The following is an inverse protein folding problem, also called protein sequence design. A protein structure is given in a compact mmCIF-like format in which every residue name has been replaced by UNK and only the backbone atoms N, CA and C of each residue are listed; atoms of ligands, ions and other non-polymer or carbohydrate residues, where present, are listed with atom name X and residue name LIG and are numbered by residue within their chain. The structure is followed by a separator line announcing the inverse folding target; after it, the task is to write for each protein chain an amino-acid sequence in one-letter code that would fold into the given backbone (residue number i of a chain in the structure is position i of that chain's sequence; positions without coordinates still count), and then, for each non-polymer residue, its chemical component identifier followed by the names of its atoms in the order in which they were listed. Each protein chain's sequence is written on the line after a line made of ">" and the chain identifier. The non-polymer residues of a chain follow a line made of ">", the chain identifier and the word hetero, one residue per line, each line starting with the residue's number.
data_IF_051184245097
#
_entry.id   IF_051184245097
#
_cell.length_a   1.000
_cell.length_b   1.000
_cell.length_c   1.000
_cell.angle_alpha   90.00
_cell.angle_beta   90.00
_cell.angle_gamma   90.00
#
_symmetry.space_group_name_H-M   'P 1'
#
loop_
_entity.id
_entity.type
_entity.pdbx_description
1 polymer ?
#
# COMPACT_ATOMS: atom_id res chain seq x y z
N UNK A 1 9.16 -13.50 -18.98
CA UNK A 1 10.80 -13.17 -18.88
C UNK A 1 10.87 -13.45 -17.77
N UNK A 2 11.47 -14.84 -17.45
CA UNK A 2 12.38 -15.29 -16.38
C UNK A 2 13.06 -14.34 -15.58
N UNK A 3 13.28 -14.15 -14.32
CA UNK A 3 14.11 -13.41 -13.55
C UNK A 3 15.58 -14.11 -13.79
N UNK A 4 16.30 -13.77 -14.37
CA UNK A 4 17.76 -14.37 -14.29
C UNK A 4 18.33 -15.16 -13.16
N UNK A 5 18.13 -14.58 -12.17
CA UNK A 5 18.34 -14.45 -10.53
C UNK A 5 17.84 -16.22 -10.28
N UNK A 6 16.68 -16.65 -11.05
CA UNK A 6 15.74 -17.79 -10.59
C UNK A 6 15.76 -18.99 -11.33
N UNK A 7 16.42 -18.75 -12.86
CA UNK A 7 16.90 -20.06 -13.68
C UNK A 7 18.00 -21.01 -13.13
N UNK A 8 18.50 -21.09 -12.47
CA UNK A 8 19.82 -21.80 -12.12
C UNK A 8 18.76 -22.37 -10.84
N UNK A 9 18.37 -21.61 -10.18
CA UNK A 9 17.30 -22.33 -8.98
C UNK A 9 16.18 -23.63 -9.26
N UNK A 10 15.81 -22.77 -10.10
CA UNK A 10 14.19 -23.80 -10.99
C UNK A 10 15.03 -25.27 -11.75
N UNK A 11 15.81 -24.73 -12.53
CA UNK A 11 17.00 -26.11 -13.10
C UNK A 11 17.57 -27.19 -11.94
N UNK A 12 17.59 -26.91 -10.54
CA UNK A 12 18.46 -27.25 -9.86
C UNK A 12 20.24 -27.47 -9.79
N UNK A 13 20.55 -25.99 -10.54
CA UNK A 13 22.16 -25.50 -10.80
C UNK A 13 22.63 -25.03 -9.92
N UNK A 14 23.41 -24.62 -9.42
CA UNK A 14 24.31 -23.52 -8.62
C UNK A 14 24.21 -23.24 -7.25
N UNK A 15 23.99 -22.46 -6.56
CA UNK A 15 23.76 -22.03 -4.95
C UNK A 15 22.14 -22.33 -4.89
N UNK A 16 21.77 -22.75 -4.35
CA UNK A 16 19.98 -22.65 -4.02
C UNK A 16 19.89 -21.45 -2.74
N UNK A 17 20.62 -20.61 -2.34
CA UNK A 17 20.72 -19.20 -1.46
C UNK A 17 21.17 -17.94 -2.27
N UNK A 18 21.18 -18.50 -3.88
CA UNK A 18 21.62 -16.97 -4.81
C UNK A 18 20.53 -16.16 -4.75
N UNK A 19 19.47 -16.58 -4.48
CA UNK A 19 18.16 -15.79 -4.74
C UNK A 19 17.83 -15.27 -3.08
N UNK A 20 18.72 -15.17 -2.27
CA UNK A 20 18.07 -15.01 -0.79
C UNK A 20 18.24 -13.43 -1.00
N UNK A 21 17.04 -12.64 -0.41
CA UNK A 21 17.42 -10.75 0.09
C UNK A 21 18.86 -10.42 -0.25
N UNK A 22 19.59 -11.04 0.60
CA UNK A 22 21.07 -10.56 1.34
C UNK A 22 22.21 -10.81 -0.12
N UNK A 23 21.50 -11.55 -0.84
CA UNK A 23 22.51 -11.83 -1.80
C UNK A 23 22.11 -10.78 -3.56
N UNK A 24 21.26 -10.86 -3.36
CA UNK A 24 20.45 -9.89 -4.53
C UNK A 24 20.80 -8.09 -4.68
N UNK A 25 21.81 -7.61 -5.75
CA UNK A 25 22.52 -6.61 -5.66
C UNK A 25 21.53 -5.16 -5.76
N UNK A 26 20.33 -5.24 -5.72
CA UNK A 26 18.73 -4.52 -5.64
C UNK A 26 18.30 -4.53 -4.74
N UNK A 27 18.84 -4.95 -3.43
CA UNK A 27 18.12 -4.78 -1.69
C UNK A 27 17.84 -3.81 -1.37
N UNK A 28 16.87 -3.39 -1.04
CA UNK A 28 15.98 -2.16 -0.84
C UNK A 28 17.11 -1.50 1.16
N UNK A 29 17.05 -0.49 1.34
CA UNK A 29 18.19 0.13 1.95
C UNK A 29 17.19 0.32 3.26
N UNK A 30 16.01 1.09 2.57
CA UNK A 30 14.84 1.37 3.67
C UNK A 30 13.61 1.29 2.94
N UNK A 31 12.88 0.41 4.23
CA UNK A 31 11.43 0.21 4.08
C UNK A 31 11.01 0.66 5.20
N UNK A 32 9.14 0.95 4.52
CA UNK A 32 8.59 0.83 5.72
C UNK A 32 7.54 0.00 6.20
N UNK A 33 7.63 -0.48 7.45
CA UNK A 33 6.92 -1.70 8.27
C UNK A 33 5.36 -1.27 8.73
N UNK A 34 4.90 0.05 8.16
CA UNK A 34 3.95 0.47 8.93
C UNK A 34 3.04 0.40 9.79
N UNK A 35 1.79 -0.83 9.91
CA UNK A 35 1.37 -1.31 11.22
C UNK A 35 1.86 -2.54 11.41
N UNK A 36 2.81 -3.13 11.07
CA UNK A 36 3.70 -4.33 11.24
C UNK A 36 4.12 -4.97 12.75
N UNK A 37 4.39 -3.31 13.49
CA UNK A 37 4.69 -3.32 15.06
C UNK A 37 3.90 -2.53 15.82
N UNK A 38 3.54 -3.18 17.11
CA UNK A 38 2.19 -2.52 17.51
C UNK A 38 3.00 -1.41 18.37
N UNK A 39 4.29 -1.83 18.53
CA UNK A 39 4.98 -0.74 19.32
C UNK A 39 6.63 -0.86 19.49
N UNK A 40 7.24 -0.14 19.89
CA UNK A 40 8.72 0.15 19.99
C UNK A 40 9.36 -0.79 20.66
N UNK A 41 8.83 -1.30 21.75
CA UNK A 41 8.84 -2.40 22.20
C UNK A 41 9.54 -3.77 21.80
N UNK A 42 7.99 -4.18 20.88
CA UNK A 42 7.66 -5.28 20.16
C UNK A 42 8.64 -4.92 18.87
N UNK A 43 9.06 -4.14 18.41
CA UNK A 43 9.93 -3.97 17.18
C UNK A 43 11.11 -4.18 17.58
N UNK A 44 12.10 -3.92 18.99
CA UNK A 44 13.27 -4.53 19.49
C UNK A 44 13.30 -5.48 19.89
N UNK A 45 12.35 -6.34 20.42
CA UNK A 45 12.30 -7.99 20.27
C UNK A 45 11.87 -8.45 19.31
N UNK A 46 11.97 -8.18 18.19
CA UNK A 46 11.71 -8.88 16.77
C UNK A 46 13.43 -8.60 16.40
N UNK A 47 14.21 -7.97 16.77
CA UNK A 47 15.18 -7.92 16.41
C UNK A 47 16.54 -8.40 16.90
N UNK A 48 16.79 -9.82 17.96
CA UNK A 48 17.72 -9.47 19.33
C UNK A 48 18.97 -9.92 18.62
N UNK A 49 19.36 -9.88 17.28
CA UNK A 49 20.86 -9.29 17.23
C UNK A 49 21.45 -8.26 16.70
N UNK A 50 20.34 -7.31 16.69
CA UNK A 50 20.83 -5.80 16.30
C UNK A 50 20.77 -4.78 17.37
N UNK A 51 21.81 -3.84 17.21
CA UNK A 51 21.39 -2.37 17.79
C UNK A 51 20.25 -1.71 17.41
N UNK A 52 19.02 -1.45 18.06
CA UNK A 52 17.97 -0.77 17.75
C UNK A 52 18.29 0.98 17.53
N UNK A 53 18.74 1.68 16.69
CA UNK A 53 18.93 3.34 16.80
C UNK A 53 17.70 3.80 16.25
N UNK A 54 17.04 4.89 17.66
CA UNK A 54 15.61 5.78 16.93
C UNK A 54 16.53 6.88 16.39
N UNK A 55 15.53 7.87 15.84
CA UNK A 55 15.74 8.40 15.10
C UNK A 55 15.28 10.17 15.98
N UNK A 56 14.48 9.82 16.83
CA UNK A 56 13.50 10.60 17.93
C UNK A 56 13.95 10.34 19.33
N UNK A 57 13.95 11.08 20.11
CA UNK A 57 14.51 11.24 21.13
C UNK A 57 13.49 11.04 22.53
N UNK A 58 12.17 11.61 22.03
CA UNK A 58 11.06 11.82 22.65
C UNK A 58 10.03 10.94 22.20
N UNK A 59 10.01 9.69 23.72
CA UNK A 59 9.50 8.66 23.79
C UNK A 59 8.06 8.85 23.66
N UNK A 60 7.21 9.80 23.68
CA UNK A 60 5.49 10.08 23.61
C UNK A 60 5.66 9.66 21.72
N UNK A 61 6.75 10.02 20.83
CA UNK A 61 6.57 10.24 20.01
C UNK A 61 7.08 8.93 19.05
N UNK A 62 7.62 7.94 19.71
CA UNK A 62 8.11 6.68 19.59
C UNK A 62 6.37 5.16 19.16
N UNK A 63 5.81 5.83 18.35
CA UNK A 63 4.67 5.32 18.16
C UNK A 63 4.72 4.86 16.50
N UNK A 64 3.88 3.63 16.57
CA UNK A 64 4.08 3.39 14.78
C UNK A 64 3.18 3.99 14.27
N UNK A 65 3.51 4.29 12.88
CA UNK A 65 4.67 3.72 12.11
C UNK A 65 6.23 3.34 12.07
N UNK A 66 6.53 2.42 11.91
CA UNK A 66 8.25 2.58 11.81
C UNK A 66 8.73 2.29 10.43
N UNK A 67 9.45 3.32 10.10
CA UNK A 67 10.63 3.14 8.82
C UNK A 67 11.84 2.94 9.67
N UNK A 68 12.33 1.51 8.85
CA UNK A 68 13.08 0.78 9.38
C UNK A 68 14.56 1.05 7.64
N UNK A 69 15.64 1.50 8.48
CA UNK A 69 17.06 1.33 7.38
C UNK A 69 17.95 0.44 7.92
N UNK A 70 17.62 -0.38 6.93
CA UNK A 70 19.08 -1.67 7.12
C UNK A 70 20.28 -1.55 6.61
N UNK A 71 21.81 -1.68 7.23
CA UNK A 71 22.89 -1.82 6.66
C UNK A 71 22.30 -2.53 5.47
N UNK A 72 22.82 -2.32 4.72
CA UNK A 72 23.08 -2.78 3.40
C UNK A 72 25.26 -2.71 3.20
N UNK A 73 25.01 -4.70 3.15
CA UNK A 73 26.46 -5.09 2.78
C UNK A 73 26.63 -4.85 1.68
N UNK A 74 27.12 -3.39 1.45
CA UNK A 74 28.16 -3.07 -0.28
C UNK A 74 28.99 -3.98 -0.66
N UNK A 75 28.76 -4.72 -1.76
CA UNK A 75 29.87 -5.77 -2.07
C UNK A 75 29.91 -5.62 -3.60
N UNK A 76 30.20 -3.65 -3.41
CA UNK A 76 30.87 -3.48 -4.88
C UNK A 76 31.76 -2.64 -4.73
N UNK A 77 33.35 -3.23 -5.10
CA UNK A 77 34.62 -2.37 -5.09
C UNK A 77 35.39 -3.29 -4.16
N UNK A 78 35.10 -4.76 -4.05
CA UNK A 78 37.18 -4.69 -4.07
C UNK A 78 37.14 -5.50 -5.71
N UNK A 79 37.62 -5.14 -6.21
CA UNK A 79 38.39 -5.09 -7.10
C UNK A 79 39.81 -5.69 -7.97
N UNK A 80 39.44 -6.55 -8.77
CA UNK A 80 40.24 -7.85 -8.68
C UNK A 80 41.78 -7.04 -8.86
N UNK A 81 42.49 -7.32 -7.82
CA UNK A 81 43.74 -6.98 -7.58
C UNK A 81 44.43 -8.33 -7.51
N UNK A 82 45.24 -8.62 -8.92
CA UNK A 82 45.92 -10.03 -9.35
C UNK A 82 46.98 -10.57 -7.74
N UNK A 83 46.52 -11.57 -6.99
CA UNK A 83 47.66 -12.01 -6.22
C UNK A 83 49.14 -11.79 -5.97
N UNK A 84 49.77 -11.11 -5.34
CA UNK A 84 51.00 -11.77 -4.50
C UNK A 84 50.96 -11.52 -3.32
N UNK A 85 51.42 -13.13 -2.37
CA UNK A 85 51.77 -13.39 -1.60
C UNK A 85 51.41 -12.65 -0.23
N UNK A 86 50.58 -12.65 0.54
CA UNK A 86 50.87 -12.46 2.27
C UNK A 86 49.66 -13.38 3.35
N UNK A 87 49.94 -14.47 3.86
CA UNK A 87 49.41 -15.27 4.84
C UNK A 87 49.11 -14.16 6.15
N UNK A 88 47.58 -13.48 5.84
CA UNK A 88 46.98 -13.01 6.66
C UNK A 88 45.67 -13.00 6.81
N UNK A 89 45.73 -13.92 8.45
CA UNK A 89 44.24 -14.13 9.01
C UNK A 89 43.34 -13.10 8.42
N UNK A 90 42.25 -13.62 7.72
CA UNK A 90 41.11 -12.80 7.80
C UNK A 90 40.47 -12.57 8.90
N UNK A 91 40.68 -11.41 9.80
CA UNK A 91 39.97 -10.60 11.07
C UNK A 91 38.15 -10.59 10.07
N UNK A 92 37.34 -11.41 11.10
CA UNK A 92 35.83 -11.19 10.35
C UNK A 92 35.43 -9.40 11.40
N UNK A 93 35.61 -8.57 10.50
CA UNK A 93 35.06 -7.35 10.93
C UNK A 93 33.83 -7.68 10.63
N UNK A 94 33.19 -7.26 12.37
CA UNK A 94 31.78 -7.48 12.93
C UNK A 94 31.23 -6.98 11.80
N UNK A 95 30.10 -7.65 11.45
CA UNK A 95 28.97 -7.18 10.48
C UNK A 95 28.64 -5.89 11.39
N UNK A 96 28.41 -4.18 10.76
CA UNK A 96 27.46 -3.37 11.81
C UNK A 96 26.13 -3.74 11.42
N UNK A 97 25.86 -4.28 12.74
CA UNK A 97 24.14 -4.57 13.05
C UNK A 97 23.81 -3.32 13.43
N UNK A 98 23.47 -2.71 13.26
CA UNK A 98 22.79 -1.34 13.82
C UNK A 98 21.33 -1.02 12.77
N UNK A 99 20.28 -0.75 13.39
CA UNK A 99 19.21 -0.92 12.40
C UNK A 99 18.73 1.01 12.79
N UNK A 100 18.34 1.50 12.01
CA UNK A 100 18.05 3.19 12.21
C UNK A 100 16.54 2.74 12.14
N UNK A 101 15.71 3.46 13.06
CA UNK A 101 14.48 3.05 13.07
C UNK A 101 13.88 4.51 13.19
N UNK A 102 12.91 4.92 11.97
CA UNK A 102 12.08 6.35 11.90
C UNK A 102 10.58 6.19 12.14
N UNK A 103 10.47 6.47 13.62
CA UNK A 103 8.70 6.88 13.19
C UNK A 103 8.61 7.93 12.85
N UNK A 104 7.07 8.01 12.03
CA UNK A 104 6.49 9.00 10.97
C UNK A 104 4.94 9.11 11.44
N UNK A 105 4.50 10.19 11.10
CA UNK A 105 2.84 10.02 11.22
C UNK A 105 2.43 10.09 10.34
N UNK A 106 1.41 8.91 9.92
CA UNK A 106 0.30 8.59 8.98
C UNK A 106 -0.38 9.74 8.67
N UNK A 107 -0.13 10.28 7.53
CA UNK A 107 -0.70 11.77 6.93
C UNK A 107 -2.22 11.58 7.08
N UNK A 108 -3.12 12.40 7.56
CA UNK A 108 -4.82 12.73 7.93
C UNK A 108 -5.45 12.69 6.70
N UNK A 109 -6.53 11.27 6.90
CA UNK A 109 -7.37 11.14 5.61
C UNK A 109 -8.49 12.08 5.57
N UNK A 110 -8.70 12.38 6.24
CA UNK A 110 -10.37 13.85 6.86
C UNK A 110 -10.54 14.04 7.79
N UNK A 111 -11.58 13.88 8.34
CA UNK A 111 -12.10 15.35 9.49
C UNK A 111 -13.12 13.15 10.12
N UNK A 112 -13.33 12.59 9.11
CA UNK A 112 -14.74 11.04 9.11
C UNK A 112 -13.48 10.19 10.20
N UNK A 113 -14.25 9.44 11.06
CA UNK A 113 -13.18 8.59 12.07
C UNK A 113 -13.67 7.29 11.08
N UNK A 114 -14.35 6.77 10.31
CA UNK A 114 -14.23 5.84 9.00
C UNK A 114 -13.14 5.60 7.91
N UNK A 115 -12.73 6.90 8.15
CA UNK A 115 -11.13 7.07 7.36
C UNK A 115 -10.18 6.56 7.82
N UNK A 116 -10.07 6.76 8.90
CA UNK A 116 -8.88 6.17 10.33
C UNK A 116 -8.57 4.62 9.21
N UNK A 117 -7.45 4.41 8.89
CA UNK A 117 -6.77 3.46 7.91
C UNK A 117 -6.57 2.15 9.18
N UNK A 118 -7.52 0.87 8.75
CA UNK A 118 -7.20 -0.27 9.88
C UNK A 118 -5.89 -0.94 9.97
N UNK A 119 -5.59 -1.15 11.39
CA UNK A 119 -4.45 -1.59 11.51
C UNK A 119 -4.53 -2.84 11.91
N UNK A 120 -3.44 -3.36 11.68
CA UNK A 120 -3.08 -4.86 12.01
C UNK A 120 -2.90 -5.11 13.59
N UNK A 121 -3.34 -5.89 13.90
CA UNK A 121 -3.09 -6.58 15.76
C UNK A 121 -2.51 -7.47 16.06
N UNK A 122 -1.87 -8.21 14.71
CA UNK A 122 -1.01 -9.64 15.15
C UNK A 122 0.44 -8.75 16.05
N UNK A 123 0.67 -9.43 16.95
CA UNK A 123 2.42 -9.44 17.32
C UNK A 123 2.79 -10.07 17.00
N UNK A 124 3.66 -9.97 15.64
CA UNK A 124 4.53 -10.71 14.98
C UNK A 124 5.71 -11.56 15.91
N UNK A 125 6.34 -12.71 15.67
CA UNK A 125 7.78 -13.06 16.31
C UNK A 125 8.35 -12.71 15.60
N UNK A 126 9.97 -12.94 15.84
CA UNK A 126 11.35 -12.55 15.48
C UNK A 126 11.24 -13.19 13.94
N UNK A 127 10.65 -14.43 14.06
CA UNK A 127 11.12 -15.25 13.08
C UNK A 127 9.88 -14.89 11.78
N UNK A 128 8.53 -14.71 12.32
CA UNK A 128 7.62 -14.21 11.41
C UNK A 128 8.28 -12.77 10.36
N UNK A 129 8.48 -11.62 11.34
CA UNK A 129 9.31 -10.64 11.41
C UNK A 129 10.13 -10.96 9.81
N UNK A 130 11.68 -11.69 10.15
CA UNK A 130 12.39 -12.09 9.12
C UNK A 130 11.83 -12.31 8.02
N UNK A 131 10.36 -13.54 7.94
CA UNK A 131 9.70 -13.55 6.85
C UNK A 131 8.87 -12.26 5.88
N UNK A 132 8.79 -11.23 6.77
CA UNK A 132 7.84 -10.50 6.48
C UNK A 132 8.88 -9.40 5.86
N UNK A 133 9.82 -9.36 6.18
CA UNK A 133 11.08 -8.48 5.94
C UNK A 133 11.35 -8.68 4.52
N UNK A 134 11.77 -10.52 4.85
CA UNK A 134 12.33 -10.95 3.54
C UNK A 134 11.56 -11.21 2.31
N UNK A 135 10.10 -10.89 2.41
CA UNK A 135 9.05 -10.67 1.52
C UNK A 135 9.04 -9.68 1.00
N UNK A 136 9.35 -8.46 1.56
CA UNK A 136 9.57 -6.98 1.25
C UNK A 136 10.27 -7.28 0.23
N UNK A 137 11.76 -7.44 0.12
CA UNK A 137 12.55 -7.37 -0.65
C UNK A 137 12.72 -8.14 -2.02
N UNK A 138 13.34 -7.48 -2.96
CA UNK A 138 13.79 -8.59 -4.01
C UNK A 138 14.59 -9.64 -3.51
N UNK A 139 13.61 -10.86 -4.64
CA UNK A 139 14.43 -12.30 -4.29
C UNK A 139 13.30 -13.48 -4.12
N UNK A 140 14.21 -14.57 -3.68
CA UNK A 140 12.94 -16.02 -3.77
C UNK A 140 13.49 -15.42 -2.22
N UNK A 141 11.70 -15.86 -1.44
CA UNK A 141 11.50 -16.02 0.23
C UNK A 141 10.49 -17.08 0.46
N UNK A 142 11.13 -18.00 0.90
CA UNK A 142 10.29 -19.57 1.30
C UNK A 142 10.39 -19.38 2.80
N UNK A 143 9.02 -19.50 3.45
CA UNK A 143 8.32 -19.76 4.79
C UNK A 143 7.82 -21.12 4.35
N UNK A 144 8.35 -21.66 5.95
CA UNK A 144 8.42 -22.69 5.97
C UNK A 144 7.72 -22.96 7.29
N UNK A 145 6.19 -23.11 7.59
CA UNK A 145 5.39 -23.36 8.98
C UNK A 145 4.68 -24.28 9.14
N UNK A 146 4.60 -24.93 10.50
CA UNK A 146 3.47 -26.04 10.76
C UNK A 146 2.45 -25.51 11.02
N UNK A 147 1.18 -26.71 10.79
CA UNK A 147 -0.08 -25.95 10.93
C UNK A 147 -0.35 -24.83 12.37
N UNK A 148 -1.17 -24.27 12.09
CA UNK A 148 -1.09 -22.91 13.29
C UNK A 148 -0.30 -21.83 13.24
N UNK A 149 0.65 -21.89 12.76
CA UNK A 149 1.96 -20.80 12.91
C UNK A 149 2.04 -19.41 12.39
N UNK A 150 0.39 -19.08 11.95
CA UNK A 150 0.21 -17.74 11.60
C UNK A 150 1.06 -17.46 10.08
N UNK A 151 1.13 -18.69 9.12
CA UNK A 151 1.32 -18.49 8.03
C UNK A 151 0.39 -17.82 7.24
N UNK A 152 -1.08 -17.58 6.97
CA UNK A 152 -1.87 -16.19 6.42
C UNK A 152 -1.79 -14.96 6.86
N UNK A 153 -1.18 -14.81 8.05
CA UNK A 153 -1.41 -13.34 8.33
C UNK A 153 0.13 -12.79 8.38
N UNK A 154 1.87 -13.73 7.90
CA UNK A 154 2.78 -13.37 7.70
C UNK A 154 2.28 -13.08 6.10
N UNK A 155 1.48 -13.74 5.35
CA UNK A 155 1.30 -13.18 3.78
C UNK A 155 0.64 -11.93 3.93
N UNK A 156 -0.22 -12.03 4.68
CA UNK A 156 -1.23 -10.64 4.35
C UNK A 156 -0.54 -9.45 5.03
N UNK A 157 0.34 -9.79 5.75
CA UNK A 157 1.15 -8.16 6.13
C UNK A 157 2.49 -8.44 5.16
N UNK A 158 2.64 -8.99 4.77
CA UNK A 158 3.68 -8.84 3.68
C UNK A 158 2.62 -8.02 2.12
N UNK A 159 1.43 -8.55 2.07
CA UNK A 159 0.51 -8.13 0.93
C UNK A 159 0.25 -6.49 1.37
N UNK A 160 -0.09 -6.32 2.61
CA UNK A 160 -0.35 -5.03 3.02
C UNK A 160 1.11 -4.10 3.18
N UNK A 161 2.30 -4.52 3.49
CA UNK A 161 3.61 -3.95 3.02
C UNK A 161 3.74 -3.05 1.54
N UNK A 162 3.88 -4.10 0.59
CA UNK A 162 4.41 -3.83 -0.38
C UNK A 162 3.35 -3.29 -1.29
N UNK A 163 1.93 -3.51 -1.12
CA UNK A 163 0.76 -2.35 -1.34
C UNK A 163 1.02 -1.05 -0.80
N UNK A 164 1.30 -0.65 0.27
CA UNK A 164 1.69 0.67 0.69
C UNK A 164 3.10 1.00 0.15
N UNK A 165 4.64 0.53 0.15
CA UNK A 165 5.57 0.84 -0.37
C UNK A 165 5.79 0.84 -1.76
N UNK A 166 5.34 -0.04 -2.41
CA UNK A 166 4.94 -0.22 -3.95
C UNK A 166 3.76 0.19 -4.39
N UNK A 167 3.32 1.26 -4.45
CA UNK A 167 1.41 1.84 -4.85
C UNK A 167 1.25 1.21 -6.94
N UNK A 168 2.73 1.66 -7.42
CA UNK A 168 2.92 1.66 -8.51
C UNK A 168 2.93 -0.30 -8.83
N UNK A 169 3.23 -0.96 -7.91
CA UNK A 169 3.08 -1.99 -8.81
C UNK A 169 2.59 -3.47 -8.24
N UNK A 170 2.03 -4.20 -8.65
CA UNK A 170 0.80 -5.30 -8.59
C UNK A 170 1.35 -6.68 -8.05
N UNK A 171 0.97 -6.79 -7.12
CA UNK A 171 0.45 -8.69 -6.80
C UNK A 171 -0.07 -9.38 -7.07
N UNK A 172 0.35 -10.96 -7.73
CA UNK A 172 0.22 -11.87 -7.98
C UNK A 172 0.02 -13.00 -6.85
N UNK A 173 -1.06 -13.38 -6.47
CA UNK A 173 -1.76 -14.24 -5.22
C UNK A 173 -1.89 -15.81 -5.66
N UNK A 174 -0.89 -16.63 -5.98
CA UNK A 174 -1.78 -17.89 -5.92
C UNK A 174 -1.97 -19.02 -5.11
N UNK A 175 -3.10 -19.72 -4.93
CA UNK A 175 -3.27 -21.02 -3.84
C UNK A 175 -3.93 -22.10 -4.28
N UNK A 176 -3.57 -23.26 -3.51
CA UNK A 176 -4.01 -24.40 -4.04
C UNK A 176 -5.69 -24.63 -4.29
N UNK A 177 -6.21 -23.57 -3.26
CA UNK A 177 -7.65 -24.15 -2.80
C UNK A 177 -8.66 -22.63 -2.73
N UNK A 178 -9.84 -22.55 -3.00
CA UNK A 178 -10.47 -21.47 -2.77
C UNK A 178 -10.87 -20.97 -1.63
N UNK A 179 -10.44 -21.83 -0.73
CA UNK A 179 -10.74 -21.93 1.03
C UNK A 179 -9.40 -21.47 1.19
N UNK A 180 -8.44 -21.15 0.58
CA UNK A 180 -7.14 -20.32 1.43
C UNK A 180 -7.34 -18.81 0.79
N UNK A 181 -8.33 -18.84 -0.59
CA UNK A 181 -8.14 -17.78 -1.20
C UNK A 181 -8.96 -16.80 -0.24
N UNK A 182 -10.25 -17.12 0.36
CA UNK A 182 -11.00 -16.93 1.07
C UNK A 182 -10.86 -16.22 2.57
N UNK A 183 -9.83 -17.27 3.53
CA UNK A 183 -9.04 -17.02 4.44
C UNK A 183 -8.48 -15.65 4.40
N UNK A 184 -8.38 -15.61 3.36
CA UNK A 184 -6.55 -14.56 2.61
C UNK A 184 -7.50 -13.26 2.53
N UNK A 185 -8.54 -12.87 1.69
CA UNK A 185 -9.03 -12.11 1.50
C UNK A 185 -9.80 -11.50 2.64
N UNK A 186 -10.50 -12.32 3.61
CA UNK A 186 -11.31 -11.67 5.19
C UNK A 186 -10.30 -11.28 5.60
N UNK A 187 -8.64 -11.50 5.86
CA UNK A 187 -7.77 -10.90 6.67
C UNK A 187 -7.58 -9.65 5.81
N UNK A 188 -6.89 -9.44 4.72
CA UNK A 188 -6.95 -8.60 3.72
C UNK A 188 -7.80 -7.16 4.15
N UNK A 189 -9.52 -7.47 4.12
CA UNK A 189 -10.38 -6.86 4.19
C UNK A 189 -10.16 -5.95 5.32
N UNK A 190 -9.73 -6.66 6.90
CA UNK A 190 -9.57 -6.20 7.69
C UNK A 190 -8.07 -5.22 7.98
N UNK A 191 -7.46 -5.02 7.30
CA UNK A 191 -6.21 -4.04 6.52
C UNK A 191 -6.70 -2.96 6.07
N UNK A 192 -5.68 -1.96 5.79
CA UNK A 192 -5.59 -0.66 5.24
C UNK A 192 -5.28 -0.76 3.38
N UNK A 193 -6.11 -2.15 3.35
CA UNK A 193 -6.13 -2.35 1.48
C UNK A 193 -7.39 -1.50 1.26
N UNK A 194 -7.61 -0.51 0.10
CA UNK A 194 -8.76 -0.39 -0.97
C UNK A 194 -9.80 -1.17 -1.65
N UNK A 195 -10.37 -1.62 -1.35
CA UNK A 195 -11.30 -2.89 -2.13
C UNK A 195 -11.62 -3.09 -3.17
N UNK A 196 -11.41 -1.77 -4.19
CA UNK A 196 -10.89 -1.89 -5.19
C UNK A 196 -10.04 -1.86 -5.94
N UNK A 197 -9.02 -2.50 -4.85
CA UNK A 197 -7.48 -2.91 -5.56
C UNK A 197 -7.47 -4.20 -5.45
N UNK A 198 -8.60 -5.12 -5.31
CA UNK A 198 -8.90 -6.28 -4.83
C UNK A 198 -9.74 -6.73 -6.01
N UNK A 199 -9.13 -8.35 -6.76
CA UNK A 199 -9.73 -9.43 -7.86
C UNK A 199 -9.26 -9.99 -6.90
N UNK A 200 -10.49 -11.44 -7.15
CA UNK A 200 -10.58 -12.82 -7.26
C UNK A 200 -10.69 -13.24 -9.11
N UNK A 201 -10.22 -14.03 -9.32
CA UNK A 201 -10.13 -14.80 -10.40
C UNK A 201 -10.47 -16.45 -10.00
N UNK A 202 -11.18 -16.82 -10.57
CA UNK A 202 -11.68 -18.25 -10.52
C UNK A 202 -12.83 -18.82 -11.17
N UNK A 203 -12.92 -20.15 -10.89
CA UNK A 203 -14.18 -21.11 -11.45
C UNK A 203 -14.89 -20.74 -9.80
N UNK A 204 -16.48 -20.53 -10.05
CA UNK A 204 -16.63 -20.20 -8.72
C UNK A 204 -16.77 -18.66 -8.03
N UNK A 205 -16.42 -17.96 -8.57
CA UNK A 205 -16.43 -16.63 -8.73
C UNK A 205 -17.74 -16.12 -7.80
N UNK A 206 -18.28 -17.01 -7.72
CA UNK A 206 -19.91 -16.72 -6.65
C UNK A 206 -20.25 -17.08 -5.49
N UNK A 207 -18.83 -18.16 -4.89
CA UNK A 207 -19.26 -18.64 -3.32
C UNK A 207 -18.04 -18.07 -2.32
N UNK A 208 -17.84 -16.96 -2.32
CA UNK A 208 -17.58 -16.61 -1.20
C UNK A 208 -18.45 -16.10 -0.51
N UNK A 209 -18.96 -17.35 0.93
CA UNK A 209 -19.70 -16.68 1.86
C UNK A 209 -18.89 -15.22 2.63
N UNK A 210 -18.62 -13.99 2.14
CA UNK A 210 -18.05 -12.72 2.41
C UNK A 210 -19.11 -12.14 1.85
N UNK A 211 -19.72 -10.74 2.43
CA UNK A 211 -20.22 -10.01 2.91
C UNK A 211 -20.33 -9.09 1.51
N UNK A 212 -19.02 -9.41 0.52
CA UNK A 212 -18.86 -8.70 -0.33
C UNK A 212 -18.12 -9.21 -1.72
N UNK A 213 -18.49 -9.74 -3.04
CA UNK A 213 -18.35 -9.42 -4.11
C UNK A 213 -16.81 -9.54 -4.77
N UNK A 214 -16.10 -9.76 -4.74
CA UNK A 214 -14.64 -10.09 -4.93
C UNK A 214 -14.47 -10.47 -6.83
N UNK A 215 -15.69 -10.85 -7.09
CA UNK A 215 -15.81 -11.50 -8.49
C UNK A 215 -15.39 -10.18 -9.52
N UNK A 216 -14.96 -10.75 -10.79
CA UNK A 216 -15.09 -9.66 -12.11
C UNK A 216 -16.17 -9.10 -12.21
N UNK A 217 -17.28 -9.60 -12.00
CA UNK A 217 -18.65 -9.43 -11.95
C UNK A 217 -18.92 -8.07 -10.89
N UNK A 218 -18.95 -8.47 -9.53
CA UNK A 218 -19.22 -8.08 -8.56
C UNK A 218 -18.19 -6.83 -8.07
N UNK A 219 -16.95 -6.32 -8.67
CA UNK A 219 -16.29 -5.37 -8.53
C UNK A 219 -16.33 -4.28 -9.52
N UNK A 220 -17.20 -4.97 -10.64
CA UNK A 220 -17.82 -4.13 -11.97
C UNK A 220 -19.16 -3.41 -11.07
N UNK A 221 -19.66 -4.43 -10.61
CA UNK A 221 -21.19 -3.30 -9.71
C UNK A 221 -20.52 -2.68 -8.88
N UNK A 222 -19.57 -3.08 -7.97
CA UNK A 222 -19.17 -1.82 -7.13
C UNK A 222 -18.42 -0.92 -7.54
N UNK A 223 -17.70 -0.49 -8.79
CA UNK A 223 -17.13 0.81 -9.00
C UNK A 223 -18.52 1.33 -9.72
N UNK A 224 -19.35 0.90 -10.10
CA UNK A 224 -20.12 1.65 -10.80
C UNK A 224 -21.70 2.31 -9.73
N UNK A 225 -21.62 1.42 -8.54
CA UNK A 225 -22.29 2.11 -7.42
C UNK A 225 -21.49 3.01 -6.53
N UNK A 226 -20.46 2.43 -6.46
CA UNK A 226 -19.72 3.55 -5.71
C UNK A 226 -19.23 4.87 -6.84
N UNK A 227 -18.97 4.67 -8.09
CA UNK A 227 -19.35 5.88 -9.31
C UNK A 227 -20.42 7.00 -8.93
N UNK A 228 -21.67 6.17 -8.58
CA UNK A 228 -22.95 6.89 -8.52
C UNK A 228 -22.55 7.50 -6.89
N UNK A 229 -22.27 7.58 -5.75
CA UNK A 229 -21.88 7.50 -4.71
C UNK A 229 -21.09 9.19 -4.71
N UNK A 230 -19.86 8.59 -5.52
CA UNK A 230 -18.91 9.83 -5.72
C UNK A 230 -19.49 11.09 -6.48
N UNK A 231 -20.41 10.65 -7.73
CA UNK A 231 -20.76 12.01 -8.23
C UNK A 231 -22.19 12.62 -7.43
N UNK A 232 -22.63 12.31 -6.39
CA UNK A 232 -23.44 12.89 -5.50
C UNK A 232 -22.89 13.48 -4.58
N UNK A 233 -21.47 13.05 -3.76
CA UNK A 233 -20.95 13.65 -3.07
C UNK A 233 -19.69 15.23 -4.18
N UNK A 234 -19.92 14.84 -5.45
CA UNK A 234 -19.23 16.04 -5.87
C UNK A 234 -20.87 16.85 -6.00
N UNK A 235 -21.62 16.66 -6.51
CA UNK A 235 -22.69 17.46 -6.79
C UNK A 235 -22.87 18.28 -4.60
N UNK A 236 -22.82 17.63 -3.63
CA UNK A 236 -22.97 18.33 -2.78
C UNK A 236 -21.93 19.37 -1.97
N UNK A 237 -20.78 19.03 -2.80
CA UNK A 237 -19.45 19.59 -2.99
C UNK A 237 -19.86 21.10 -3.78
N UNK A 238 -20.44 21.31 -4.56
CA UNK A 238 -21.01 22.42 -5.69
C UNK A 238 -21.78 22.73 -4.98
N UNK A 239 -23.09 22.28 -4.51
CA UNK A 239 -23.84 23.25 -3.38
C UNK A 239 -23.54 23.73 -2.18
N UNK A 240 -22.33 23.17 -1.63
CA UNK A 240 -21.87 23.87 -0.04
C UNK A 240 -20.73 24.49 -0.92
N UNK A 241 -20.24 25.29 -2.53
CA UNK A 241 -19.33 25.83 -2.50
C UNK A 241 -20.16 27.34 -3.56
N UNK A 242 -21.55 27.25 -3.42
CA UNK A 242 -22.59 28.05 -3.97
C UNK A 242 -22.13 28.43 -5.42
N UNK A 243 -21.51 27.58 -6.18
CA UNK A 243 -21.49 26.98 -7.54
C UNK A 243 -22.77 26.75 -8.37
N UNK A 244 -23.88 27.79 -9.04
CA UNK A 244 -24.58 27.82 -9.72
C UNK A 244 -24.38 26.19 -11.13
N UNK A 245 -25.81 25.52 -11.06
CA UNK A 245 -25.55 24.28 -11.97
C UNK A 245 -26.44 23.65 -11.37
N UNK A 246 -27.64 23.23 -12.53
CA UNK A 246 -28.65 21.64 -12.01
C UNK A 246 -27.59 20.53 -12.84
N UNK A 247 -26.69 20.60 -12.82
CA UNK A 247 -26.17 19.41 -13.44
C UNK A 247 -25.65 18.13 -12.99
N UNK A 248 -26.34 17.19 -13.50
CA UNK A 248 -25.96 15.80 -12.87
C UNK A 248 -24.28 15.21 -13.82
N UNK A 249 -23.27 15.15 -12.54
CA UNK A 249 -21.98 15.14 -13.28
C UNK A 249 -21.68 13.94 -13.76
N UNK A 250 -20.65 13.49 -14.89
CA UNK A 250 -20.19 12.71 -15.05
C UNK A 250 -18.77 12.54 -14.25
N UNK A 251 -18.17 11.52 -14.38
CA UNK A 251 -16.60 11.65 -14.08
C UNK A 251 -15.99 12.49 -15.13
N UNK A 252 -15.70 12.76 -15.86
CA UNK A 252 -15.07 13.95 -16.93
C UNK A 252 -15.60 15.10 -16.76
N UNK A 253 -16.89 15.89 -16.06
CA UNK A 253 -17.26 17.13 -15.92
C UNK A 253 -16.82 16.81 -14.22
N UNK A 254 -17.02 16.46 -13.21
CA UNK A 254 -16.40 16.07 -12.26
C UNK A 254 -14.54 16.31 -11.89
N UNK A 255 -14.02 16.03 -13.43
CA UNK A 255 -12.59 16.93 -13.40
C UNK A 255 -12.57 17.84 -13.40
N UNK A 256 -13.17 18.29 -14.36
CA UNK A 256 -13.35 19.59 -14.87
C UNK A 256 -13.53 20.56 -13.62
N UNK A 257 -14.88 20.43 -12.86
CA UNK A 257 -15.10 20.95 -11.32
C UNK A 257 -13.45 20.87 -10.45
N UNK A 258 -12.79 19.91 -10.27
CA UNK A 258 -12.42 19.91 -9.44
C UNK A 258 -10.89 20.42 -10.01
N UNK A 259 -10.44 21.16 -11.13
CA UNK A 259 -9.47 21.51 -11.53
C UNK A 259 -10.25 23.30 -11.46
N UNK A 260 -11.06 23.79 -12.12
CA UNK A 260 -11.77 24.95 -11.72
C UNK A 260 -12.48 25.33 -10.29
N UNK A 261 -12.82 24.64 -9.68
CA UNK A 261 -13.11 25.15 -8.65
C UNK A 261 -12.89 24.67 -7.42
N UNK A 262 -11.79 23.40 -7.00
CA UNK A 262 -11.93 23.00 -5.95
C UNK A 262 -10.56 23.11 -5.67
N UNK A 263 -9.32 22.89 -6.65
CA UNK A 263 -8.00 23.50 -6.50
C UNK A 263 -7.63 24.89 -6.59
N UNK A 264 -8.08 25.42 -7.16
CA UNK A 264 -8.77 27.43 -7.29
C UNK A 264 -8.62 27.43 -5.64
N UNK A 265 -9.55 27.13 -5.10
CA UNK A 265 -9.97 27.49 -3.89
C UNK A 265 -9.12 26.93 -2.98
N UNK A 266 -8.14 25.83 -3.45
CA UNK A 266 -7.15 25.03 -1.99
C UNK A 266 -6.03 26.09 -2.32
N UNK A 267 -5.41 25.98 -3.84
CA UNK A 267 -4.37 27.26 -3.65
C UNK A 267 -5.06 28.35 -3.07
N UNK A 268 -5.21 29.02 -3.41
CA UNK A 268 -5.73 30.17 -2.93
C UNK A 268 -5.94 30.40 -1.52
N UNK A 269 -6.24 29.91 -0.59
CA UNK A 269 -6.28 28.92 0.52
C UNK A 269 -5.12 29.01 1.11
N UNK A 270 -3.81 27.65 0.27
CA UNK A 270 -2.72 27.43 0.95
C UNK A 270 -1.88 28.79 0.93
N UNK A 271 -2.15 29.62 0.04
CA UNK A 271 -1.17 31.12 -0.18
C UNK A 271 -1.65 32.24 0.60
N UNK A 272 -2.85 31.57 1.86
CA UNK A 272 -3.24 32.51 2.72
C UNK A 272 -2.75 32.47 3.64
N UNK A 273 -2.82 31.00 4.40
CA UNK A 273 -2.47 29.89 5.63
C UNK A 273 -0.81 29.38 5.54
N UNK A 274 -0.18 29.05 4.36
CA UNK A 274 1.39 28.56 4.72
C UNK A 274 1.92 30.22 5.15
N UNK A 275 3.06 29.69 6.12
CA UNK A 275 3.90 30.58 6.82
C UNK A 275 4.93 31.22 5.43
N UNK A 276 4.86 32.49 4.96
CA UNK A 276 6.02 33.26 4.00
C UNK A 276 7.22 33.91 5.09
N UNK A 277 8.25 33.33 4.93
CA UNK A 277 9.31 33.86 5.61
C UNK A 277 9.09 35.34 6.55
N UNK A 278 9.06 34.77 8.18
CA UNK A 278 9.07 35.72 9.02
C UNK A 278 7.70 36.32 9.70
N UNK A 279 6.36 35.69 9.25
CA UNK A 279 5.11 36.10 9.48
C UNK A 279 4.49 34.73 10.38
N UNK A 280 4.40 34.55 11.50
CA UNK A 280 3.71 33.65 11.92
C UNK A 280 2.26 33.72 12.13
N UNK A 281 1.53 32.26 11.51
CA UNK A 281 0.06 32.46 11.56
C UNK A 281 -0.62 31.66 12.24
N UNK A 282 -1.54 32.74 12.79
CA UNK A 282 -2.39 32.28 13.86
C UNK A 282 -3.36 30.79 13.79
N UNK A 283 -3.41 30.10 14.59
CA UNK A 283 -4.06 28.77 14.61
C UNK A 283 -5.38 29.05 13.54
N UNK A 284 -6.03 30.08 14.51
CA UNK A 284 -7.66 30.62 14.32
C UNK A 284 -7.69 31.06 12.54
N UNK A 285 -6.48 31.45 11.95
CA UNK A 285 -6.51 31.37 10.52
C UNK A 285 -6.69 30.80 9.65
N UNK A 286 -6.28 29.57 10.01
CA UNK A 286 -6.09 28.07 9.44
C UNK A 286 -7.99 27.91 9.31
N UNK A 287 -8.75 28.07 10.53
CA UNK A 287 -9.82 27.75 10.56
C UNK A 287 -10.86 28.82 9.44
N UNK A 288 -10.80 30.09 9.81
CA UNK A 288 -11.09 31.59 9.09
C UNK A 288 -11.27 31.09 7.75
N UNK A 289 -10.03 31.07 6.84
CA UNK A 289 -9.94 30.71 6.00
C UNK A 289 -10.20 29.72 5.09
N UNK A 290 -10.53 28.35 5.91
CA UNK A 290 -10.95 27.32 5.30
C UNK A 290 -12.52 27.31 4.12
N UNK A 291 -11.80 26.79 3.24
CA UNK A 291 -12.75 27.02 1.73
C UNK A 291 -13.71 25.76 1.83
N UNK A 292 -13.86 25.03 2.39
CA UNK A 292 -14.94 23.78 2.71
C UNK A 292 -15.79 23.34 3.96
N UNK A 293 -15.80 24.56 4.55
CA UNK A 293 -16.60 24.44 5.91
C UNK A 293 -17.97 23.53 5.80
N UNK A 294 -18.73 24.33 5.04
CA UNK A 294 -19.84 24.17 4.28
C UNK A 294 -20.12 22.28 4.17
N UNK A 295 -18.98 21.88 3.51
CA UNK A 295 -18.63 20.63 2.64
C UNK A 295 -18.58 19.49 3.92
N UNK A 296 -17.76 20.08 5.10
CA UNK A 296 -17.36 18.84 6.43
C UNK A 296 -18.47 19.60 7.61
N UNK A 297 -19.53 20.20 7.32
CA UNK A 297 -21.03 20.66 8.38
C UNK A 297 -21.20 19.29 9.09
N UNK A 298 -21.09 18.05 7.84
CA UNK A 298 -21.64 16.60 8.26
C UNK A 298 -20.50 15.55 9.12
N UNK A 299 -19.39 15.90 9.12
CA UNK A 299 -18.30 15.51 9.97
C UNK A 299 -18.30 15.81 11.44
N UNK A 300 -17.62 15.21 12.61
CA UNK A 300 -18.05 15.32 13.87
C UNK A 300 -17.49 16.98 13.85
N UNK A 301 -18.20 17.61 14.87
CA UNK A 301 -17.93 18.92 15.46
C UNK A 301 -17.09 18.91 16.32
N UNK A 302 -16.12 20.13 16.73
CA UNK A 302 -15.51 20.83 15.78
C UNK A 302 -14.80 20.40 15.23
N UNK A 303 -14.69 20.61 13.61
CA UNK A 303 -13.78 20.10 13.09
C UNK A 303 -11.85 20.84 13.02
N UNK A 304 -11.65 22.14 13.35
CA UNK A 304 -10.24 22.91 13.59
C UNK A 304 -10.72 23.02 15.46
N UNK A 305 -9.57 22.14 16.21
CA UNK A 305 -9.71 22.42 17.38
C UNK A 305 -8.53 23.82 18.29
N UNK A 306 -8.18 24.73 17.01
CA UNK A 306 -6.94 25.76 17.47
C UNK A 306 -6.57 25.95 18.71
N UNK A 307 -5.83 24.64 18.76
CA UNK A 307 -4.41 24.12 20.15
C UNK A 307 -3.64 24.68 19.11
N UNK A 308 -2.98 24.42 18.08
CA UNK A 308 -1.55 24.57 16.92
C UNK A 308 -2.14 24.70 15.67
N UNK A 309 -1.10 25.71 15.57
CA UNK A 309 -0.93 26.18 13.39
C UNK A 309 -0.71 24.75 12.96
N UNK A 310 -0.05 23.77 13.46
CA UNK A 310 0.58 22.47 13.05
C UNK A 310 -0.58 21.72 12.86
N UNK A 311 -1.17 21.06 14.06
CA UNK A 311 -1.96 20.80 13.79
C UNK A 311 -3.76 20.65 13.16
N UNK A 312 -3.91 21.81 13.08
CA UNK A 312 -5.26 22.59 12.17
C UNK A 312 -4.53 22.45 10.47
N UNK A 313 -3.77 22.46 10.74
CA UNK A 313 -3.31 22.76 9.31
C UNK A 313 -3.27 21.08 8.90
N UNK A 314 -2.59 20.30 9.14
CA UNK A 314 -2.74 18.37 9.00
C UNK A 314 -4.33 18.29 8.94
N UNK A 315 -5.02 18.95 9.89
CA UNK A 315 -6.27 18.73 9.76
C UNK A 315 -7.31 19.50 8.32
N UNK A 316 -6.74 20.37 8.04
CA UNK A 316 -7.17 20.95 6.92
C UNK A 316 -6.21 20.40 5.33
N UNK A 317 -4.92 19.74 5.90
CA UNK A 317 -4.70 19.47 4.39
C UNK A 317 -5.74 17.94 4.34
N UNK A 318 -5.68 17.36 5.93
CA UNK A 318 -6.19 16.09 5.81
C UNK A 318 -7.79 15.97 5.08
N UNK A 319 -8.48 17.09 5.37
CA UNK A 319 -10.08 17.47 4.73
C UNK A 319 -9.48 17.77 2.76
N UNK A 320 -8.96 18.14 2.37
CA UNK A 320 -8.25 18.37 1.17
C UNK A 320 -7.82 17.05 0.96
N UNK A 321 -7.20 16.24 0.99
CA UNK A 321 -6.81 14.36 0.61
C UNK A 321 -7.78 13.63 0.69
N UNK A 322 -8.85 13.95 1.49
CA UNK A 322 -10.07 13.28 1.19
C UNK A 322 -11.10 13.70 -0.23
N UNK A 323 -11.29 14.93 0.04
CA UNK A 323 -11.80 15.67 -1.42
C UNK A 323 -10.94 15.32 -2.48
N UNK A 324 -9.90 14.96 -2.32
CA UNK A 324 -8.79 15.53 -3.50
C UNK A 324 -9.26 13.31 -3.90
N UNK A 325 -9.53 12.40 -2.79
CA UNK A 325 -9.50 11.09 -3.20
C UNK A 325 -10.36 10.94 -3.71
N UNK A 326 -11.77 11.50 -3.65
CA UNK A 326 -13.23 11.57 -4.44
C UNK A 326 -12.78 11.32 -6.05
N UNK A 327 -12.49 12.64 -6.51
CA UNK A 327 -11.83 12.86 -7.68
C UNK A 327 -10.91 11.84 -8.46
N UNK A 328 -9.98 11.75 -7.99
CA UNK A 328 -8.89 10.70 -7.85
C UNK A 328 -9.65 9.40 -7.98
N UNK A 329 -10.78 8.71 -7.43
CA UNK A 329 -11.46 7.62 -7.70
C UNK A 329 -12.36 8.05 -8.93
N UNK A 330 -12.85 9.23 -9.35
CA UNK A 330 -13.40 9.60 -10.64
C UNK A 330 -13.18 9.33 -11.54
N UNK A 331 -11.61 10.13 -12.09
CA UNK A 331 -10.52 9.37 -12.81
C UNK A 331 -10.11 8.31 -13.14
N UNK A 332 -10.15 7.45 -12.23
CA UNK A 332 -10.37 5.93 -12.04
C UNK A 332 -11.55 5.31 -13.00
N UNK A 333 -12.42 5.91 -12.53
CA UNK A 333 -13.77 5.26 -12.57
C UNK A 333 -14.18 5.51 -14.24
N UNK A 334 -13.51 6.93 -14.76
CA UNK A 334 -14.16 7.01 -16.29
C UNK A 334 -14.06 6.15 -17.42
N UNK A 335 -13.15 5.38 -17.29
CA UNK A 335 -13.02 4.14 -18.06
C UNK A 335 -14.13 3.33 -18.41
N UNK A 336 -14.84 3.17 -17.26
CA UNK A 336 -16.10 2.39 -16.94
C UNK A 336 -17.25 3.20 -17.59
N UNK A 337 -17.31 4.46 -17.48
CA UNK A 337 -18.61 5.43 -18.28
C UNK A 337 -18.47 5.23 -20.10
N UNK A 338 -17.13 5.14 -20.36
CA UNK A 338 -16.71 5.09 -21.61
C UNK A 338 -17.14 3.06 -22.67
N UNK A 339 -16.42 2.56 -21.51
CA UNK A 339 -16.62 0.99 -21.65
C UNK A 339 -18.00 0.26 -21.65
N UNK A 340 -18.81 0.02 -22.87
CA UNK A 340 -20.46 -0.50 -22.58
C UNK A 340 -20.70 -2.18 -22.13
N UNK A 341 -19.47 -2.59 -22.63
CA UNK A 341 -19.81 -4.32 -22.50
C UNK A 341 -19.03 -4.60 -20.97
N UNK A 342 -19.90 -5.88 -20.15
CA UNK A 342 -19.29 -5.95 -18.37
C UNK A 342 -17.85 -6.67 -18.93
N UNK A 343 -17.60 -7.13 -20.05
CA UNK A 343 -15.99 -8.11 -20.72
C UNK A 343 -15.56 -6.77 -20.32
N UNK A 344 -15.62 -5.94 -20.84
CA UNK A 344 -14.28 -4.98 -21.70
C UNK A 344 -13.80 -4.39 -19.89
N UNK A 345 -15.28 -3.88 -19.51
CA UNK A 345 -15.01 -3.66 -18.07
C UNK A 345 -14.18 -4.49 -16.79
N UNK A 346 -14.43 -5.50 -17.48
CA UNK A 346 -13.60 -6.71 -16.49
C UNK A 346 -12.29 -6.80 -16.48
N UNK A 347 -11.69 -6.62 -18.22
CA UNK A 347 -10.37 -6.62 -18.69
C UNK A 347 -9.73 -5.09 -18.13
N UNK A 348 -10.50 -3.97 -18.09
CA UNK A 348 -9.79 -2.65 -17.87
C UNK A 348 -9.31 -2.99 -16.39
N UNK A 349 -10.54 -3.22 -15.41
CA UNK A 349 -10.39 -3.77 -14.63
C UNK A 349 -8.89 -4.84 -14.03
N UNK A 350 -9.08 -5.46 -14.58
CA UNK A 350 -7.85 -7.07 -14.72
C UNK A 350 -6.52 -6.08 -15.03
N UNK A 351 -6.49 -5.03 -15.86
CA UNK A 351 -5.10 -5.17 -16.47
C UNK A 351 -5.02 -3.32 -15.65
N UNK A 352 -6.10 -2.43 -15.13
CA UNK A 352 -5.54 -1.26 -14.60
C UNK A 352 -5.69 -0.59 -13.45
N UNK A 353 -6.70 -1.27 -13.06
CA UNK A 353 -7.27 -0.69 -11.13
C UNK A 353 -7.03 -1.93 -10.28
N UNK A 354 -6.83 -3.27 -10.51
CA UNK A 354 -6.68 -4.02 -9.77
C UNK A 354 -5.07 -3.83 -9.16
N UNK A 355 -4.87 -4.10 -8.08
CA UNK A 355 -3.06 -4.23 -7.64
C UNK A 355 -2.65 -5.46 -6.93
N UNK A 356 -4.03 -6.20 -6.38
CA UNK A 356 -3.82 -7.61 -6.00
C UNK A 356 -4.80 -8.34 -6.73
N UNK A 357 -4.05 -9.34 -7.28
CA UNK A 357 -5.14 -10.22 -8.24
C UNK A 357 -4.72 -11.60 -7.21
N UNK A 358 -6.12 -12.30 -7.26
CA UNK A 358 -5.46 -13.68 -6.86
C UNK A 358 -6.39 -14.62 -6.99
N UNK A 359 -5.72 -16.08 -7.27
CA UNK A 359 -6.23 -16.79 -8.06
C UNK A 359 -5.63 -17.88 -7.33
N UNK A 360 -6.40 -19.73 -7.97
CA UNK A 360 -5.73 -21.02 -7.66
C UNK A 360 -5.17 -21.34 -8.89
N UNK A 361 -4.28 -22.29 -8.45
CA UNK A 361 -3.10 -22.51 -9.38
C UNK A 361 -3.81 -23.52 -10.47
N UNK A 362 -5.05 -23.86 -10.52
CA UNK A 362 -5.60 -24.29 -11.45
C UNK A 362 -6.40 -23.49 -12.48
N UNK A 363 -6.62 -22.54 -11.68
CA UNK A 363 -7.66 -21.25 -12.73
C UNK A 363 -6.04 -20.44 -13.63
N UNK A 364 -5.30 -20.52 -12.95
CA UNK A 364 -3.80 -19.83 -13.62
C UNK A 364 -3.70 -20.36 -14.80
N UNK A 365 -3.40 -21.83 -14.60
CA UNK A 365 -3.06 -23.01 -15.65
C UNK A 365 -3.48 -23.31 -16.90
N UNK A 366 -5.34 -23.13 -16.58
CA UNK A 366 -6.13 -22.90 -17.77
C UNK A 366 -6.34 -21.49 -18.33
N UNK A 367 -5.94 -20.42 -17.49
CA UNK A 367 -6.06 -19.33 -18.02
C UNK A 367 -4.86 -18.25 -18.52
N UNK A 368 -3.83 -19.40 -18.57
CA UNK A 368 -2.36 -18.64 -18.71
C UNK A 368 -2.17 -18.05 -19.96
N UNK A 369 -2.84 -18.23 -21.01
CA UNK A 369 -2.52 -18.08 -22.19
C UNK A 369 -3.42 -16.53 -22.64
N UNK A 370 -5.01 -16.55 -22.14
CA UNK A 370 -5.33 -15.30 -22.38
C UNK A 370 -4.56 -14.28 -20.77
N UNK A 371 -3.81 -14.86 -19.67
CA UNK A 371 -3.53 -13.12 -18.93
C UNK A 371 -2.20 -12.75 -19.57
N UNK A 372 -1.13 -13.94 -20.17
CA UNK A 372 -0.19 -13.42 -21.01
C UNK A 372 -0.45 -12.58 -22.56
N UNK A 373 -1.81 -13.04 -23.32
CA UNK A 373 -2.19 -11.93 -24.22
C UNK A 373 -2.53 -11.00 -23.62
N UNK A 374 -3.23 -10.54 -22.47
CA UNK A 374 -3.61 -9.07 -21.56
C UNK A 374 -2.26 -8.49 -21.26
N UNK A 375 -1.14 -9.19 -21.00
CA UNK A 375 0.13 -8.11 -20.79
C UNK A 375 0.54 -8.37 -19.22
N UNK A 376 -0.74 -9.18 -18.57
CA UNK A 376 -0.37 -9.06 -16.75
C UNK A 376 0.69 -9.30 -16.30
N UNK A 377 1.43 -10.34 -17.28
CA UNK A 377 2.17 -11.03 -16.30
C UNK A 377 3.53 -10.00 -16.71
N UNK A 378 3.64 -8.98 -17.35
CA UNK A 378 4.95 -7.89 -17.48
C UNK A 378 4.94 -7.03 -16.57
N UNK A 379 3.88 -6.81 -15.18
CA UNK A 379 3.39 -5.87 -14.70
C UNK A 379 3.95 -6.43 -13.32
N UNK A 380 3.25 -7.57 -12.53
CA UNK A 380 3.96 -8.40 -11.60
C UNK A 380 5.41 -8.17 -10.87
N UNK A 381 5.43 -8.04 -9.90
CA UNK A 381 6.81 -6.98 -9.12
C UNK A 381 7.15 -8.30 -7.72
N UNK A 382 5.60 -8.93 -7.74
CA UNK A 382 5.41 -10.02 -6.53
C UNK A 382 4.37 -11.27 -6.81
N UNK A 383 4.91 -12.23 -6.27
CA UNK A 383 3.99 -13.79 -6.62
C UNK A 383 4.64 -14.07 -5.37
N UNK A 384 3.04 -14.40 -4.93
CA UNK A 384 3.26 -14.97 -3.79
C UNK A 384 2.81 -16.77 -4.00
N UNK A 385 2.94 -17.40 -3.64
CA UNK A 385 2.60 -18.90 -3.78
C UNK A 385 2.36 -19.81 -1.91
N UNK A 386 1.36 -19.59 -1.80
CA UNK A 386 0.37 -20.07 -0.74
C UNK A 386 0.47 -21.86 -0.73
N UNK A 387 0.82 -22.91 -0.14
CA UNK A 387 0.45 -24.23 -0.30
C UNK A 387 1.26 -25.12 -1.06
N UNK A 388 1.24 -25.97 -1.29
CA UNK A 388 1.45 -27.36 -2.28
C UNK A 388 1.26 -26.75 -3.53
N UNK A 389 2.23 -26.98 -4.56
CA UNK A 389 1.61 -26.81 -5.80
C UNK A 389 2.85 -27.93 -6.53
N UNK A 390 2.21 -28.60 -7.64
CA UNK A 390 3.07 -29.67 -8.25
C UNK A 390 3.08 -29.16 -9.52
#
# INVERSE_FOLDING_TARGET
>A
MQAKWLHDIILGYGNPGSAHYSKIPNQISSLDFNDTFLSIDHLRSCFPGYTVKVTEDNPELLIPPFRIKFPVQNRADKGKKRKADSDEEEEKKEEDKTLIVEPHVTPNRGPYPYNQPKRNTIQFTPTQIEAIRAGMQPGLTMVVGPPGTGKTDVAVQIISNLYHNFPEQRTLIVTHSNQALNQLFEKIMALDIDERHLLRMGHGEEALETEKDFSRYGRVNYVLARRLELLREVGRLQESLDVPGDVSYTCETAGHFYLYQVMSRWEEYMSKVRCKQGRPVEAEAVATHFPFHKYFSNAPQPVFHGRSYEEDLDIAEGCYRHIKKIFTQLEEFRAFELLRSGLDRSKYLLVKEAKIIAMTFTHTALKRHDLVELGIWGDFSAIEILGRAT
#
